data_IF_872605862134
#
_entry.id   IF_872605862134
#
_cell.length_a   1.000
_cell.length_b   1.000
_cell.length_c   1.000
_cell.angle_alpha   90.00
_cell.angle_beta   90.00
_cell.angle_gamma   90.00
#
_symmetry.space_group_name_H-M   'P 1'
#
loop_
_entity.id
_entity.type
_entity.pdbx_description
1 polymer ?
#
# COMPACT_ATOMS: atom_id res chain seq x y z
N UNK A 1 -62.25 -3.89 53.93
CA UNK A 1 -61.52 -3.83 52.74
C UNK A 1 -62.27 -3.83 51.50
N UNK A 2 -61.74 -2.44 51.36
CA UNK A 2 -61.72 -1.95 49.61
C UNK A 2 -61.23 -0.69 49.22
N UNK A 3 -59.75 -0.71 48.78
CA UNK A 3 -59.35 0.46 48.57
C UNK A 3 -59.88 1.75 47.11
N UNK A 4 -59.58 2.83 47.63
CA UNK A 4 -60.04 4.19 47.01
C UNK A 4 -58.67 3.74 45.44
N UNK A 5 -58.99 3.55 44.37
CA UNK A 5 -57.83 4.02 43.11
C UNK A 5 -58.41 4.66 42.32
N UNK A 6 -57.40 5.97 42.57
CA UNK A 6 -57.53 6.92 41.66
C UNK A 6 -56.60 6.73 40.10
N UNK A 7 -57.42 6.25 39.30
CA UNK A 7 -56.85 5.75 38.26
C UNK A 7 -56.10 7.35 37.43
N UNK A 8 -55.06 7.99 37.31
CA UNK A 8 -54.56 8.85 36.56
C UNK A 8 -54.48 8.83 35.02
N UNK A 9 -55.51 9.29 34.57
CA UNK A 9 -55.56 9.36 32.85
C UNK A 9 -54.07 10.22 32.44
N UNK A 10 -53.05 9.41 32.21
CA UNK A 10 -52.29 9.94 31.40
C UNK A 10 -52.60 9.94 29.80
N UNK A 11 -53.24 11.56 29.74
CA UNK A 11 -53.75 11.80 28.07
C UNK A 11 -52.20 11.97 27.41
N UNK A 12 -52.36 10.48 26.63
CA UNK A 12 -51.45 10.39 25.51
C UNK A 12 -51.69 11.75 24.41
N UNK A 13 -50.79 13.11 24.31
CA UNK A 13 -51.20 13.86 22.91
C UNK A 13 -50.50 13.05 21.69
N UNK A 14 -51.20 12.02 20.62
CA UNK A 14 -50.72 11.78 19.72
C UNK A 14 -50.79 13.02 18.93
N UNK A 15 -49.51 13.41 18.30
CA UNK A 15 -49.54 14.83 17.35
C UNK A 15 -49.19 13.94 16.10
N UNK A 16 -50.23 13.72 15.52
CA UNK A 16 -50.06 13.32 13.77
C UNK A 16 -48.72 14.48 13.07
N UNK A 17 -47.77 13.82 12.89
CA UNK A 17 -46.96 14.42 11.28
C UNK A 17 -47.66 14.97 10.62
N UNK A 18 -47.47 16.19 10.38
CA UNK A 18 -47.58 17.18 8.75
C UNK A 18 -47.36 16.51 7.60
N UNK A 19 -47.80 16.48 6.94
CA UNK A 19 -47.75 15.96 5.32
C UNK A 19 -46.28 16.77 5.09
N UNK A 20 -45.89 17.60 5.41
CA UNK A 20 -44.96 19.02 5.57
C UNK A 20 -43.32 18.27 6.13
N UNK A 21 -43.78 18.03 7.50
CA UNK A 21 -43.12 17.24 8.25
C UNK A 21 -41.96 15.75 7.55
N UNK A 22 -42.70 15.23 7.35
CA UNK A 22 -42.58 14.14 6.34
C UNK A 22 -41.42 14.25 5.43
N UNK A 23 -42.31 15.20 4.46
CA UNK A 23 -41.36 15.37 3.26
C UNK A 23 -40.19 16.17 3.74
N UNK A 24 -40.05 17.19 4.63
CA UNK A 24 -39.16 17.72 5.51
C UNK A 24 -37.71 17.01 6.28
N UNK A 25 -38.02 15.72 6.59
CA UNK A 25 -37.59 14.69 7.20
C UNK A 25 -36.71 13.43 5.63
N UNK A 26 -37.64 13.55 4.87
CA UNK A 26 -36.94 12.87 3.82
C UNK A 26 -36.29 13.60 3.04
N UNK A 27 -36.42 14.85 2.76
CA UNK A 27 -35.17 15.79 2.35
C UNK A 27 -33.85 15.85 3.53
N UNK A 28 -34.11 15.83 4.28
CA UNK A 28 -33.16 15.98 5.20
C UNK A 28 -32.41 14.69 5.48
N UNK A 29 -32.67 13.34 5.13
CA UNK A 29 -32.41 12.28 5.08
C UNK A 29 -31.72 11.97 3.75
N UNK A 30 -32.47 12.91 2.94
CA UNK A 30 -31.70 12.74 1.20
C UNK A 30 -29.98 13.88 1.69
N UNK A 31 -30.71 14.65 1.62
CA UNK A 31 -29.14 15.72 1.92
C UNK A 31 -27.94 15.29 2.85
N UNK A 32 -28.32 14.51 3.66
CA UNK A 32 -27.36 13.96 4.83
C UNK A 32 -26.61 12.75 4.06
N UNK A 33 -27.25 12.09 3.18
CA UNK A 33 -26.99 11.03 2.71
C UNK A 33 -26.04 11.09 1.76
N UNK A 34 -26.58 12.06 0.78
CA UNK A 34 -25.86 12.99 -0.42
C UNK A 34 -24.54 13.29 0.37
N UNK A 35 -24.65 14.60 1.13
CA UNK A 35 -23.47 14.99 1.97
C UNK A 35 -22.40 13.68 2.34
N UNK A 36 -22.56 12.61 2.84
CA UNK A 36 -21.79 11.92 3.34
C UNK A 36 -20.89 10.91 2.30
N UNK A 37 -21.98 10.74 1.41
CA UNK A 37 -21.22 9.81 0.32
C UNK A 37 -19.97 10.80 -0.41
N UNK A 38 -20.46 12.23 -0.68
CA UNK A 38 -19.38 13.09 -0.81
C UNK A 38 -17.78 13.45 0.01
N UNK A 39 -18.01 12.77 1.37
CA UNK A 39 -16.80 13.15 2.00
C UNK A 39 -16.47 12.06 2.19
N UNK A 40 -16.60 10.52 1.78
CA UNK A 40 -16.40 9.00 2.42
C UNK A 40 -16.52 8.50 0.64
N UNK A 41 -16.13 8.73 0.00
CA UNK A 41 -15.55 8.22 -1.58
C UNK A 41 -14.18 8.39 -1.46
N UNK A 42 -13.66 7.03 -1.20
CA UNK A 42 -12.25 7.06 -1.38
C UNK A 42 -11.83 6.54 -3.20
N UNK A 43 -11.27 7.81 -3.61
CA UNK A 43 -10.92 7.82 -4.91
C UNK A 43 -11.20 6.31 -5.53
N UNK A 44 -12.01 5.96 -6.48
CA UNK A 44 -12.44 4.95 -6.89
C UNK A 44 -10.94 4.30 -8.06
N UNK A 45 -10.28 5.03 -8.42
CA UNK A 45 -8.54 4.58 -9.15
C UNK A 45 -7.81 4.02 -7.69
N UNK A 46 -7.78 4.52 -6.22
CA UNK A 46 -7.24 4.47 -5.27
C UNK A 46 -7.76 2.82 -4.66
N UNK A 47 -8.90 2.43 -4.87
CA UNK A 47 -9.43 1.28 -4.16
C UNK A 47 -8.64 -0.05 -5.29
N UNK A 48 -8.10 0.67 -6.33
CA UNK A 48 -6.96 -0.30 -7.52
C UNK A 48 -5.79 -0.32 -7.06
N UNK A 49 -5.66 0.21 -5.73
CA UNK A 49 -4.13 0.58 -6.15
C UNK A 49 -3.34 -0.50 -5.36
N UNK A 50 -2.63 -1.34 -4.92
CA UNK A 50 -2.04 -2.00 -4.08
C UNK A 50 -0.97 -0.98 -2.99
N UNK A 51 -1.00 -1.21 -1.30
CA UNK A 51 0.19 -0.71 -0.45
C UNK A 51 1.24 -0.95 -1.19
N UNK A 52 2.03 0.07 -1.20
CA UNK A 52 3.60 -0.15 -1.72
C UNK A 52 4.50 -1.18 -1.14
N UNK A 53 4.37 -1.00 -0.06
CA UNK A 53 4.88 -1.87 1.43
C UNK A 53 4.67 -2.62 1.14
N UNK A 54 3.20 -3.40 0.65
CA UNK A 54 2.74 -5.01 0.67
C UNK A 54 3.45 -5.60 -0.46
N UNK A 55 3.75 -4.84 -1.51
CA UNK A 55 4.05 -5.08 -2.53
C UNK A 55 5.61 -5.50 -2.63
N UNK A 56 6.02 -4.21 -1.94
CA UNK A 56 7.81 -4.38 -2.21
C UNK A 56 7.95 -5.54 -1.08
N UNK A 57 7.53 -5.78 0.16
CA UNK A 57 7.52 -7.18 0.93
C UNK A 57 7.55 -8.26 -0.42
N UNK A 58 6.00 -8.26 -0.90
CA UNK A 58 5.90 -9.45 -1.99
C UNK A 58 7.37 -9.56 -2.71
N UNK A 59 7.81 -8.22 -3.49
CA UNK A 59 8.84 -8.36 -4.07
C UNK A 59 9.98 -9.25 -3.93
N UNK A 60 10.29 -8.51 -2.52
CA UNK A 60 11.61 -8.87 -2.02
C UNK A 60 11.41 -10.41 -1.20
N UNK A 61 10.30 -10.75 -0.73
CA UNK A 61 10.26 -12.56 -0.57
C UNK A 61 10.37 -13.66 -1.90
N UNK A 62 9.51 -12.95 -3.22
CA UNK A 62 9.26 -13.44 -4.46
C UNK A 62 11.15 -13.12 -5.02
N UNK A 63 12.29 -12.56 -4.60
CA UNK A 63 12.94 -12.02 -5.17
C UNK A 63 14.20 -13.28 -4.45
N UNK A 64 13.54 -13.39 -3.31
CA UNK A 64 13.98 -14.47 -2.54
C UNK A 64 14.21 -16.29 -2.87
N UNK A 65 12.94 -15.79 -3.05
CA UNK A 65 12.59 -17.43 -3.28
C UNK A 65 12.63 -18.23 -4.62
N UNK A 66 13.05 -16.40 -5.90
CA UNK A 66 13.47 -17.13 -7.29
C UNK A 66 14.99 -17.16 -7.01
N UNK A 67 15.91 -16.59 -6.34
CA UNK A 67 17.39 -16.84 -6.59
C UNK A 67 17.74 -17.99 -5.74
N UNK A 68 16.88 -18.32 -4.68
CA UNK A 68 17.12 -20.12 -4.49
C UNK A 68 16.37 -21.51 -5.54
N UNK A 69 15.40 -20.68 -5.92
CA UNK A 69 15.35 -21.91 -7.06
C UNK A 69 15.78 -21.84 -8.44
N UNK A 70 16.41 -21.10 -8.99
CA UNK A 70 17.76 -20.72 -9.89
C UNK A 70 18.81 -21.23 -9.37
N UNK A 71 19.41 -21.69 -8.01
CA UNK A 71 20.30 -21.58 -7.99
C UNK A 71 21.31 -20.60 -8.20
N UNK A 72 21.21 -19.39 -8.45
CA UNK A 72 21.80 -17.77 -8.79
C UNK A 72 21.34 -16.69 -8.45
N UNK A 73 22.31 -15.54 -8.35
CA UNK A 73 21.82 -14.35 -7.79
C UNK A 73 20.54 -13.71 -8.95
N UNK A 74 19.72 -13.09 -7.76
CA UNK A 74 18.60 -12.10 -8.20
C UNK A 74 18.52 -10.81 -8.23
N UNK A 75 18.33 -9.93 -8.64
CA UNK A 75 18.26 -8.77 -8.56
C UNK A 75 16.59 -8.29 -8.24
N UNK A 76 16.29 -7.35 -7.28
CA UNK A 76 15.44 -6.73 -7.54
C UNK A 76 15.39 -4.72 -7.76
N UNK A 77 14.94 -4.10 -8.55
CA UNK A 77 14.57 -3.10 -9.09
C UNK A 77 13.53 -2.19 -8.40
N UNK A 78 13.25 -1.01 -8.38
CA UNK A 78 11.85 -0.06 -8.75
C UNK A 78 12.32 0.49 -10.03
N UNK A 79 10.96 0.54 -10.72
CA UNK A 79 11.23 1.42 -12.05
C UNK A 79 10.35 2.33 -11.46
N UNK A 80 10.41 3.78 -11.99
CA UNK A 80 9.86 4.58 -11.88
C UNK A 80 8.19 4.98 -12.56
N UNK A 81 8.27 3.82 -13.67
CA UNK A 81 6.90 3.28 -13.92
C UNK A 81 5.56 3.02 -13.25
N UNK A 82 6.18 2.92 -11.50
CA UNK A 82 5.52 2.05 -10.89
C UNK A 82 5.40 0.61 -10.61
N UNK A 83 6.35 -0.40 -10.87
CA UNK A 83 6.29 -2.14 -10.33
C UNK A 83 7.43 -2.09 -10.05
N UNK A 84 7.91 -2.71 -9.50
CA UNK A 84 9.45 -3.51 -9.18
C UNK A 84 9.89 -4.80 -10.32
N UNK A 85 11.00 -4.82 -10.49
CA UNK A 85 11.61 -5.92 -11.42
C UNK A 85 12.42 -6.80 -10.53
N UNK A 86 12.12 -7.94 -10.93
CA UNK A 86 12.57 -8.98 -10.36
C UNK A 86 13.47 -9.74 -11.92
N UNK A 87 15.06 -9.85 -11.61
CA UNK A 87 15.72 -9.94 -12.81
C UNK A 87 16.83 -11.04 -12.67
N UNK A 88 17.29 -11.77 -13.25
CA UNK A 88 18.83 -12.65 -12.98
C UNK A 88 20.23 -11.53 -13.16
N UNK A 89 20.62 -11.57 -12.14
CA UNK A 89 21.94 -11.07 -11.83
C UNK A 89 22.99 -10.95 -13.32
N UNK A 90 22.88 -12.31 -13.51
CA UNK A 90 24.45 -12.41 -14.60
C UNK A 90 23.88 -12.24 -15.90
N UNK A 91 22.29 -12.39 -16.54
CA UNK A 91 21.85 -12.23 -17.80
C UNK A 91 21.26 -11.15 -18.21
N UNK A 92 20.61 -10.76 -16.81
CA UNK A 92 19.76 -9.69 -16.73
C UNK A 92 18.46 -9.86 -17.62
N UNK A 93 18.11 -11.23 -17.80
CA UNK A 93 16.82 -11.75 -17.89
C UNK A 93 15.49 -11.17 -16.78
N UNK A 94 14.66 -10.80 -17.26
CA UNK A 94 13.80 -10.54 -16.47
C UNK A 94 12.59 -11.86 -15.89
N UNK A 95 12.49 -12.38 -14.83
CA UNK A 95 12.12 -13.34 -14.33
C UNK A 95 10.63 -12.70 -13.86
N UNK A 96 10.27 -11.69 -13.27
CA UNK A 96 9.18 -11.04 -12.75
C UNK A 96 8.88 -9.42 -12.82
N UNK A 97 7.62 -8.94 -12.51
CA UNK A 97 7.26 -7.99 -12.61
C UNK A 97 6.09 -7.68 -11.48
N UNK A 98 6.11 -6.63 -10.13
CA UNK A 98 5.20 -6.88 -9.82
C UNK A 98 4.83 -5.06 -9.80
N UNK A 99 3.21 -4.72 -9.80
CA UNK A 99 3.00 -3.64 -10.32
C UNK A 99 2.51 -3.16 -9.11
N UNK A 100 2.48 -2.01 -8.95
CA UNK A 100 1.92 -1.10 -7.69
C UNK A 100 0.24 -0.52 -7.82
N UNK A 101 0.08 -0.34 -9.20
CA UNK A 101 -1.43 -0.21 -9.94
C UNK A 101 -1.89 -1.51 -10.23
N UNK A 102 -2.58 -2.10 -10.43
CA UNK A 102 -3.91 -3.33 -10.75
C UNK A 102 -3.95 -2.34 -12.16
N UNK A 103 -4.40 -1.74 -12.73
CA UNK A 103 -4.86 -0.77 -13.77
C UNK A 103 -3.59 -0.81 -15.11
N UNK A 104 -2.22 -1.08 -14.44
CA UNK A 104 -0.97 -1.13 -15.07
C UNK A 104 -0.51 -2.40 -15.28
N UNK A 105 -0.90 -3.56 -14.49
CA UNK A 105 -0.52 -4.58 -14.77
C UNK A 105 -1.53 -5.35 -15.79
N UNK A 106 -2.69 -5.08 -15.81
CA UNK A 106 -3.83 -5.23 -16.56
C UNK A 106 -3.23 -4.73 -18.17
N UNK A 107 -2.84 -3.40 -18.43
CA UNK A 107 -2.30 -2.87 -19.54
C UNK A 107 -0.98 -3.65 -19.78
N UNK A 108 -0.10 -3.91 -19.25
CA UNK A 108 1.34 -4.80 -19.44
C UNK A 108 0.62 -6.18 -20.33
N UNK A 109 -0.12 -7.28 -19.21
CA UNK A 109 -1.04 -8.04 -19.68
C UNK A 109 -1.67 -7.92 -21.32
N UNK A 110 -2.12 -6.97 -21.16
CA UNK A 110 -3.15 -6.80 -22.84
C UNK A 110 -2.22 -6.72 -23.50
N UNK A 111 -1.05 -6.07 -23.56
CA UNK A 111 0.13 -5.62 -24.33
C UNK A 111 0.82 -7.11 -24.88
N UNK A 112 1.27 -7.78 -24.00
CA UNK A 112 2.01 -9.01 -24.17
C UNK A 112 0.89 -10.09 -24.93
N UNK A 113 -0.82 -9.69 -24.72
CA UNK A 113 -1.34 -10.56 -25.43
C UNK A 113 -1.60 -10.46 -26.89
N UNK A 114 -1.37 -9.51 -27.69
CA UNK A 114 -1.74 -8.71 -28.80
C UNK A 114 -3.28 -8.68 -29.15
N UNK A 115 -3.98 -8.69 -27.43
CA UNK A 115 -5.32 -8.21 -27.24
C UNK A 115 -5.71 -6.81 -27.75
N UNK A 116 -6.34 -6.46 -29.23
CA UNK A 116 -6.87 -5.31 -29.67
C UNK A 116 -8.00 -4.40 -28.90
N UNK A 117 -8.24 -5.19 -27.76
CA UNK A 117 -9.41 -4.85 -27.29
C UNK A 117 -9.93 -4.13 -26.34
N UNK A 118 -9.93 -2.40 -26.66
CA UNK A 118 -10.18 -1.83 -25.47
C UNK A 118 -8.85 -0.58 -25.37
N UNK A 119 -8.14 -0.58 -26.28
CA UNK A 119 -7.41 1.05 -26.27
C UNK A 119 -8.15 2.30 -25.35
N UNK A 120 -8.73 1.90 -24.58
CA UNK A 120 -9.12 3.68 -24.15
C UNK A 120 -8.61 3.77 -22.84
N UNK A 121 -7.33 3.66 -23.03
CA UNK A 121 -6.41 4.61 -22.69
C UNK A 121 -5.37 5.21 -22.75
N UNK A 122 -4.86 6.13 -23.94
CA UNK A 122 -3.72 6.62 -23.99
C UNK A 122 -3.25 7.36 -23.14
N UNK A 123 -3.75 7.39 -22.26
CA UNK A 123 -3.02 8.76 -21.14
C UNK A 123 -1.57 8.56 -20.90
N UNK A 124 -0.84 9.68 -21.14
CA UNK A 124 0.59 9.79 -20.93
C UNK A 124 1.40 9.06 -19.49
N UNK A 125 2.26 8.54 -19.51
CA UNK A 125 3.09 8.40 -18.38
C UNK A 125 2.73 9.46 -17.34
N UNK A 126 1.45 9.05 -16.34
CA UNK A 126 1.33 9.30 -15.34
C UNK A 126 2.46 9.54 -14.44
N UNK A 127 3.72 10.08 -14.23
CA UNK A 127 4.61 10.29 -13.29
C UNK A 127 3.66 9.54 -11.87
N UNK A 128 4.53 8.49 -11.61
CA UNK A 128 4.21 7.94 -10.28
C UNK A 128 4.53 8.63 -9.42
N UNK A 129 3.83 9.42 -8.30
CA UNK A 129 3.68 10.02 -7.00
C UNK A 129 4.40 9.11 -6.62
N UNK A 130 5.13 7.98 -6.58
CA UNK A 130 5.54 7.14 -6.03
C UNK A 130 7.01 6.96 -6.07
N UNK A 131 8.01 7.28 -5.15
CA UNK A 131 9.21 7.34 -5.24
C UNK A 131 9.86 6.03 -4.49
N UNK A 132 10.56 5.52 -4.54
CA UNK A 132 10.77 4.23 -3.46
C UNK A 132 12.62 4.35 -4.01
N UNK A 133 13.38 4.45 -2.89
CA UNK A 133 14.94 4.29 -2.78
C UNK A 133 15.41 3.10 -2.19
N UNK A 134 15.92 2.79 -2.20
CA UNK A 134 17.12 1.38 -1.38
C UNK A 134 18.09 1.91 -0.97
N UNK A 135 18.53 1.46 0.17
CA UNK A 135 19.76 1.90 0.93
C UNK A 135 20.28 0.74 1.85
N UNK A 136 21.56 0.18 1.74
CA UNK A 136 22.20 -0.83 2.13
C UNK A 136 22.17 0.02 3.82
N UNK A 137 21.95 -1.13 4.76
CA UNK A 137 22.35 -0.94 6.06
C UNK A 137 23.46 -1.62 6.81
N UNK A 138 24.37 -0.50 6.75
CA UNK A 138 25.74 -1.29 7.39
C UNK A 138 25.64 -1.58 8.57
N UNK A 139 26.29 -2.63 9.21
CA UNK A 139 26.58 -2.75 10.32
C UNK A 139 27.60 -1.84 11.12
N UNK A 140 27.27 -1.92 12.45
CA UNK A 140 27.87 -1.01 13.16
C UNK A 140 28.99 -1.17 13.53
N UNK A 141 30.59 -0.27 13.22
CA UNK A 141 31.61 -1.05 13.59
C UNK A 141 32.25 -0.43 14.80
N UNK A 142 31.96 -0.94 16.25
CA UNK A 142 32.34 -0.61 17.25
C UNK A 142 34.01 -0.22 17.86
N UNK A 143 34.85 -0.86 16.91
CA UNK A 143 36.24 -0.86 17.41
C UNK A 143 37.45 -0.67 15.91
N UNK A 144 36.53 -0.40 14.77
CA UNK A 144 37.55 -0.34 13.93
C UNK A 144 37.13 0.91 12.62
N UNK A 145 37.92 2.25 12.84
CA UNK A 145 37.98 3.17 11.97
C UNK A 145 37.79 2.94 10.62
N UNK A 146 38.56 2.24 9.98
CA UNK A 146 39.07 1.89 9.07
C UNK A 146 38.69 1.79 7.84
N UNK A 147 37.41 1.20 8.16
CA UNK A 147 36.57 0.31 6.99
C UNK A 147 35.20 1.61 6.55
N UNK A 148 35.64 2.34 5.35
CA UNK A 148 33.92 3.47 5.26
C UNK A 148 33.06 2.17 4.01
N UNK A 149 32.07 2.38 4.42
CA UNK A 149 30.91 1.76 3.50
C UNK A 149 30.57 3.22 2.83
N UNK A 150 30.49 2.49 1.51
CA UNK A 150 29.38 3.80 0.74
C UNK A 150 28.06 4.10 1.27
N UNK A 151 27.72 5.34 1.13
CA UNK A 151 26.76 5.91 1.49
C UNK A 151 26.17 6.29 0.65
N UNK A 152 25.04 6.07 0.48
CA UNK A 152 23.78 6.58 -0.48
C UNK A 152 22.85 5.62 -0.80
N UNK A 153 21.68 5.79 -1.98
CA UNK A 153 20.90 5.44 -2.80
C UNK A 153 21.44 3.92 -3.53
N UNK A 154 21.14 3.32 -3.05
CA UNK A 154 21.40 2.11 -3.85
C UNK A 154 20.47 1.63 -5.39
N UNK A 155 21.09 1.37 -6.41
CA UNK A 155 20.13 0.97 -7.52
C UNK A 155 19.12 0.01 -7.70
N UNK A 156 19.78 -1.40 -6.95
CA UNK A 156 19.58 -2.36 -6.83
C UNK A 156 19.94 -3.65 -5.66
N UNK A 157 18.83 -4.21 -5.15
CA UNK A 157 18.68 -4.83 -4.20
C UNK A 157 19.42 -6.57 -4.53
N UNK A 158 20.25 -7.13 -3.91
CA UNK A 158 20.93 -8.21 -4.59
C UNK A 158 20.42 -9.45 -3.42
N UNK A 159 19.91 -10.50 -4.51
CA UNK A 159 20.10 -11.96 -3.36
C UNK A 159 20.95 -12.92 -3.71
N UNK A 160 21.00 -13.71 -3.07
CA UNK A 160 21.62 -14.43 -3.01
C UNK A 160 21.10 -16.19 -3.22
N UNK A 161 21.54 -16.99 -3.88
CA UNK A 161 21.19 -18.85 -3.71
C UNK A 161 20.55 -18.84 -2.44
N UNK A 162 21.44 -18.94 -1.62
CA UNK A 162 21.27 -19.19 0.05
C UNK A 162 20.85 -18.16 0.70
N UNK A 163 19.89 -17.80 0.00
CA UNK A 163 18.91 -16.89 0.62
C UNK A 163 19.31 -15.59 1.26
N UNK A 164 20.60 -15.36 1.19
CA UNK A 164 20.87 -14.24 1.95
C UNK A 164 21.24 -12.86 1.10
N UNK A 165 21.08 -11.84 1.63
CA UNK A 165 21.01 -10.58 1.31
C UNK A 165 21.96 -9.61 2.50
N UNK A 166 22.12 -8.53 1.22
CA UNK A 166 22.47 -7.23 2.61
C UNK A 166 20.95 -6.65 3.03
N UNK A 167 21.63 -6.41 4.57
CA UNK A 167 20.36 -5.50 4.90
C UNK A 167 20.17 -4.03 4.39
N UNK A 168 19.01 -4.03 3.82
CA UNK A 168 18.15 -3.01 3.53
C UNK A 168 17.52 -2.30 4.02
N UNK A 169 17.05 -0.98 3.75
CA UNK A 169 15.82 -0.43 4.25
C UNK A 169 15.46 0.69 2.54
N UNK A 170 14.26 0.28 2.90
CA UNK A 170 13.60 1.23 1.65
C UNK A 170 12.13 2.65 1.75
N UNK A 171 13.10 3.16 1.87
CA UNK A 171 12.17 4.40 1.80
C UNK A 171 11.14 4.81 1.12
N UNK A 172 9.96 4.80 0.96
CA UNK A 172 8.76 4.93 -0.10
C UNK A 172 8.09 6.54 0.15
N UNK A 173 8.00 7.14 -1.03
CA UNK A 173 7.42 8.41 -0.86
C UNK A 173 6.26 8.90 -1.53
N UNK A 174 5.17 8.91 -0.78
CA UNK A 174 4.21 9.46 -1.70
C UNK A 174 3.26 10.58 -1.52
N UNK A 175 3.13 11.76 -2.35
CA UNK A 175 3.45 12.80 -2.22
C UNK A 175 3.59 13.57 -0.87
N UNK A 176 2.80 13.48 0.27
CA UNK A 176 3.42 13.94 1.35
C UNK A 176 3.59 13.45 2.39
N UNK A 177 3.50 11.97 2.53
CA UNK A 177 3.80 10.75 3.10
C UNK A 177 4.72 9.95 3.33
N UNK A 178 6.18 9.93 3.86
CA UNK A 178 7.13 9.32 3.48
C UNK A 178 6.95 7.79 4.57
N UNK A 179 7.48 6.91 4.17
CA UNK A 179 7.62 5.58 4.91
C UNK A 179 8.91 4.74 4.67
N UNK A 180 9.82 4.23 6.05
CA UNK A 180 10.73 3.56 5.92
C UNK A 180 10.35 2.16 6.56
N UNK A 181 10.76 1.31 5.55
CA UNK A 181 10.51 -0.35 5.98
C UNK A 181 12.19 -0.90 5.73
N UNK A 182 12.04 -1.74 6.47
CA UNK A 182 13.44 -2.60 6.74
C UNK A 182 13.40 -4.06 6.40
N UNK A 183 14.59 -4.08 5.65
CA UNK A 183 14.62 -5.67 5.71
C UNK A 183 16.09 -5.88 5.61
N UNK A 184 15.90 -7.41 7.01
CA UNK A 184 17.02 -8.08 7.41
C UNK A 184 17.01 -9.30 6.86
N UNK A 185 18.30 -9.89 6.62
CA UNK A 185 18.01 -11.38 6.22
C UNK A 185 17.93 -12.32 7.66
N UNK A 186 17.91 -11.78 8.89
CA UNK A 186 17.99 -12.28 9.99
C UNK A 186 17.33 -12.07 11.07
N UNK A 187 16.20 -11.07 10.64
CA UNK A 187 15.55 -10.78 11.69
C UNK A 187 14.09 -11.81 11.07
N UNK A 188 13.46 -12.10 11.55
CA UNK A 188 12.00 -12.92 11.51
C UNK A 188 10.89 -11.63 11.17
N UNK A 189 10.14 -12.37 10.39
CA UNK A 189 9.10 -11.32 9.76
C UNK A 189 8.20 -10.81 10.62
N UNK A 190 9.11 -9.99 11.71
CA UNK A 190 8.42 -8.79 12.89
C UNK A 190 8.12 -7.48 12.07
N UNK A 191 6.57 -7.27 12.09
CA UNK A 191 6.01 -5.96 11.48
C UNK A 191 6.22 -5.05 12.88
N UNK A 192 7.24 -4.38 12.30
CA UNK A 192 7.13 -3.08 13.76
C UNK A 192 6.52 -1.88 13.34
N UNK A 193 4.93 -2.49 13.51
CA UNK A 193 4.09 -1.33 14.59
C UNK A 193 4.06 -0.59 15.24
N UNK A 194 4.35 0.39 15.82
CA UNK A 194 4.33 1.60 16.90
C UNK A 194 5.94 1.68 17.44
N UNK A 195 6.54 2.41 16.31
CA UNK A 195 7.21 4.00 16.77
C UNK A 195 6.13 4.68 17.04
N UNK A 196 5.59 4.44 18.47
CA UNK A 196 5.25 5.50 19.58
C UNK A 196 5.56 6.62 19.96
N UNK A 197 5.30 8.03 19.34
CA UNK A 197 6.39 8.84 19.65
C UNK A 197 6.66 9.64 21.70
N UNK A 198 7.85 9.88 21.28
CA UNK A 198 7.64 10.32 23.31
C UNK A 198 7.34 11.50 22.73
N UNK A 199 7.04 11.74 24.16
CA UNK A 199 6.17 13.04 24.22
C UNK A 199 5.94 12.63 26.07
N UNK A 200 7.01 13.61 26.32
CA UNK A 200 7.39 13.78 27.67
C UNK A 200 6.66 13.48 29.27
#
# INVERSE_FOLDING_TARGET
MLSAGCHSAIRGVSRAFTLAEIILAIAIVAAVSALTASMWLPDAAAVGDRPPESVLKTAVIRARAESARLGEQTVLRFDPRGFFLISDFKTRREIARLYLRKADERAAKAAESGSEESAESGGEPRESFVKISFFARDPEIVENPGVEFPDGEIREVRFSPDSAMTPFYAVLSFSDFARTVFFDPFSGDEDDSLAKGDGE
#
